data_IF_503592635905
#
_entry.id   IF_503592635905
#
_cell.length_a   1.000
_cell.length_b   1.000
_cell.length_c   1.000
_cell.angle_alpha   90.00
_cell.angle_beta   90.00
_cell.angle_gamma   90.00
#
_symmetry.space_group_name_H-M   'P 1'
#
loop_
_entity.id
_entity.type
_entity.pdbx_description
1 polymer ?
#
# COMPACT_ATOMS: atom_id res chain seq x y z
N UNK A 1 -1.17 16.58 -19.85
CA UNK A 1 -2.95 17.21 -19.00
C UNK A 1 -2.22 16.50 -17.56
N UNK A 2 -3.19 17.64 -16.44
CA UNK A 2 -3.05 17.29 -15.79
C UNK A 2 -3.42 15.92 -14.92
N UNK A 3 -2.71 14.80 -14.51
CA UNK A 3 -3.03 13.51 -14.07
C UNK A 3 -4.23 13.73 -13.01
N UNK A 4 -5.12 12.32 -12.70
CA UNK A 4 -6.01 12.52 -11.58
C UNK A 4 -5.45 11.59 -10.14
N UNK A 5 -6.29 12.51 -9.42
CA UNK A 5 -5.54 11.99 -7.68
C UNK A 5 -6.94 11.48 -7.64
N UNK A 6 -6.63 10.49 -6.42
CA UNK A 6 -7.50 9.46 -6.23
C UNK A 6 -7.54 9.26 -4.15
N UNK A 7 -8.49 10.03 -3.49
CA UNK A 7 -8.62 9.96 -2.41
C UNK A 7 -9.22 9.01 -1.85
N UNK A 8 -8.66 8.71 -0.14
CA UNK A 8 -9.32 7.83 0.81
C UNK A 8 -10.05 8.84 1.95
N UNK A 9 -9.99 9.57 2.10
CA UNK A 9 -11.02 10.61 2.92
C UNK A 9 -9.78 10.53 4.55
N UNK A 10 -8.63 10.27 4.10
CA UNK A 10 -7.50 10.46 5.54
C UNK A 10 -7.48 11.29 5.84
N UNK A 11 -7.35 12.37 6.59
CA UNK A 11 -7.39 13.62 7.15
C UNK A 11 -6.03 13.90 7.15
N UNK A 12 -4.98 12.75 6.79
CA UNK A 12 -3.50 13.27 6.28
C UNK A 12 -3.54 14.01 4.69
N UNK A 13 -4.21 13.51 4.30
CA UNK A 13 -4.64 13.90 2.31
C UNK A 13 -4.36 15.59 3.02
N UNK A 14 -5.54 15.93 3.39
CA UNK A 14 -5.04 18.00 3.60
C UNK A 14 -4.23 18.34 4.21
N UNK A 15 -3.77 17.04 5.67
CA UNK A 15 -2.90 17.67 5.97
C UNK A 15 -1.38 17.83 5.91
N UNK A 16 -1.17 16.82 5.31
CA UNK A 16 0.40 16.43 4.25
C UNK A 16 0.35 17.12 2.86
N UNK A 17 -0.40 17.24 2.46
CA UNK A 17 -1.06 17.57 1.00
C UNK A 17 0.08 16.07 0.31
N UNK A 18 -0.95 15.10 0.10
CA UNK A 18 -0.62 14.20 -0.73
C UNK A 18 -2.28 13.19 -0.66
N UNK A 19 -2.16 12.24 -1.76
CA UNK A 19 -3.48 11.85 -2.70
C UNK A 19 -3.43 9.87 -1.83
N UNK A 20 -4.25 9.87 -1.56
CA UNK A 20 -4.58 7.78 -2.02
C UNK A 20 -3.26 7.30 -3.16
N UNK A 21 -3.66 7.71 -4.27
CA UNK A 21 -3.17 7.55 -5.88
C UNK A 21 -2.90 8.39 -6.58
N UNK A 22 -2.15 8.62 -7.35
CA UNK A 22 -1.74 9.43 -8.18
C UNK A 22 -1.89 8.92 -9.72
N UNK A 23 -3.02 9.11 -10.51
CA UNK A 23 -3.12 8.55 -11.76
C UNK A 23 -2.22 9.34 -12.89
N UNK A 24 -1.57 9.05 -13.94
CA UNK A 24 -0.46 9.97 -14.68
C UNK A 24 -0.44 8.79 -16.37
N UNK A 25 -1.06 8.78 -17.45
CA UNK A 25 -1.05 8.53 -18.29
C UNK A 25 -0.59 6.69 -18.23
N UNK A 26 -2.00 5.90 -17.84
CA UNK A 26 -1.59 4.41 -17.30
C UNK A 26 -0.80 4.32 -16.02
N UNK A 27 -0.02 5.41 -15.00
CA UNK A 27 0.66 4.91 -14.46
C UNK A 27 -0.30 5.32 -13.22
N UNK A 28 -0.04 4.23 -12.27
CA UNK A 28 -0.97 4.82 -10.85
C UNK A 28 0.08 4.24 -9.89
N UNK A 29 0.20 5.87 -9.00
CA UNK A 29 0.99 5.57 -8.00
C UNK A 29 0.47 5.85 -7.21
N UNK A 30 0.21 4.57 -5.89
CA UNK A 30 -0.21 4.91 -4.82
C UNK A 30 0.69 4.69 -3.52
N UNK A 31 0.35 6.20 -2.78
CA UNK A 31 1.07 6.57 -1.33
C UNK A 31 1.20 5.10 -0.38
N UNK A 32 2.18 5.20 0.33
CA UNK A 32 2.43 4.56 1.60
C UNK A 32 1.62 4.29 2.09
N UNK A 33 1.40 2.84 2.47
CA UNK A 33 -0.58 2.50 2.84
C UNK A 33 -0.10 1.61 3.63
N UNK A 34 -0.33 2.05 5.31
CA UNK A 34 0.05 1.27 6.58
C UNK A 34 -1.33 0.78 6.99
N UNK A 35 -1.37 -0.32 7.75
CA UNK A 35 -2.24 -1.50 8.29
C UNK A 35 -3.53 -0.87 8.72
N UNK A 36 -3.46 0.18 8.73
CA UNK A 36 -4.74 0.60 9.53
C UNK A 36 -6.07 0.37 8.82
N UNK A 37 -7.31 -0.41 9.52
CA UNK A 37 -8.55 -0.66 9.24
C UNK A 37 -9.64 0.12 9.41
N UNK A 38 -10.05 0.76 8.00
CA UNK A 38 -11.14 1.59 8.20
C UNK A 38 -12.62 1.27 8.58
N UNK A 39 -12.68 0.00 8.61
CA UNK A 39 -14.15 -0.55 9.12
C UNK A 39 -14.09 -0.38 10.90
N UNK A 40 -13.03 -0.79 11.48
CA UNK A 40 -12.82 -0.64 13.51
C UNK A 40 -12.16 0.78 13.43
N UNK A 41 -11.59 1.23 12.29
CA UNK A 41 -10.99 2.69 12.61
C UNK A 41 -9.85 2.38 13.57
N UNK A 42 -9.00 1.49 13.34
CA UNK A 42 -8.17 0.95 14.65
C UNK A 42 -7.04 0.29 13.80
N UNK A 43 -5.84 -0.04 14.28
CA UNK A 43 -4.65 -0.48 13.92
C UNK A 43 -4.33 -2.00 14.60
N UNK A 44 -4.57 -3.24 13.93
CA UNK A 44 -4.52 -4.27 14.38
C UNK A 44 -3.08 -4.54 15.32
N UNK A 45 -2.80 -5.09 16.13
CA UNK A 45 -2.06 -5.34 17.16
C UNK A 45 -0.92 -5.60 16.57
N UNK A 46 -1.17 -6.89 14.90
CA UNK A 46 -0.28 -7.98 14.79
C UNK A 46 -0.11 -7.29 13.30
N UNK A 47 1.66 -7.33 12.96
CA UNK A 47 1.90 -7.29 11.60
C UNK A 47 1.15 -7.93 10.53
N UNK A 48 0.82 -8.80 10.41
CA UNK A 48 0.34 -10.05 9.97
C UNK A 48 -1.34 -9.18 9.37
N UNK A 49 -2.07 -9.02 10.03
CA UNK A 49 -3.56 -7.82 9.92
C UNK A 49 -3.13 -6.95 9.50
N UNK A 50 -2.02 -6.20 10.01
CA UNK A 50 -1.85 -4.49 9.07
C UNK A 50 -1.54 -4.87 7.97
N UNK A 51 -0.71 -5.98 7.52
CA UNK A 51 0.04 -6.37 6.24
C UNK A 51 -1.07 -6.50 5.44
N UNK A 52 -2.22 -7.42 5.30
CA UNK A 52 -3.30 -7.92 4.62
C UNK A 52 -4.48 -6.37 4.47
N UNK A 53 -4.53 -5.32 5.39
CA UNK A 53 -4.58 -4.40 5.26
C UNK A 53 -4.38 -3.34 4.44
N UNK A 54 -2.84 -2.94 3.93
CA UNK A 54 -1.99 -2.63 3.51
C UNK A 54 -2.92 -2.58 1.95
N UNK A 55 -2.56 -4.49 1.71
CA UNK A 55 -2.88 -4.93 0.60
C UNK A 55 -4.03 -4.30 -0.02
N UNK A 56 -5.10 -4.56 0.80
CA UNK A 56 -6.77 -4.55 0.55
C UNK A 56 -6.85 -2.50 0.56
N UNK A 57 -6.23 -1.88 1.40
CA UNK A 57 -6.44 -0.44 1.18
C UNK A 57 -5.52 -0.12 -0.42
N UNK A 58 -4.98 -0.83 -0.95
CA UNK A 58 -3.91 -0.35 -2.01
C UNK A 58 -4.78 -1.11 -3.23
N UNK A 59 -5.50 -2.20 -2.89
CA UNK A 59 -6.38 -2.79 -4.00
C UNK A 59 -8.02 -1.79 -4.09
N UNK A 60 -7.93 -1.25 -3.06
CA UNK A 60 -9.34 -0.41 -3.09
C UNK A 60 -8.89 1.07 -3.65
N UNK A 61 -7.61 1.45 -3.76
CA UNK A 61 -7.07 2.55 -4.39
C UNK A 61 -6.91 2.33 -5.99
N UNK A 62 -6.45 1.09 -6.10
CA UNK A 62 -6.29 0.52 -7.57
C UNK A 62 -7.49 0.30 -8.50
N UNK A 63 -8.70 0.23 -7.20
CA UNK A 63 -9.99 0.07 -8.57
C UNK A 63 -10.63 0.89 -8.73
N UNK A 64 -10.20 1.82 -8.13
CA UNK A 64 -10.73 3.18 -8.37
C UNK A 64 -9.82 3.91 -9.40
N UNK A 65 -8.98 3.50 -9.78
CA UNK A 65 -8.12 3.96 -11.05
C UNK A 65 -8.63 2.83 -12.12
N UNK A 66 -9.58 1.81 -11.80
CA UNK A 66 -9.62 0.75 -12.93
C UNK A 66 -8.40 -0.26 -13.32
N UNK A 67 -7.67 -0.54 -12.42
CA UNK A 67 -6.69 -1.05 -11.86
C UNK A 67 -7.06 -2.55 -10.81
N UNK A 68 -6.43 -3.37 -10.79
CA UNK A 68 -6.14 -4.41 -9.71
C UNK A 68 -4.60 -4.73 -9.35
N UNK A 69 -4.56 -5.46 -8.49
CA UNK A 69 -3.41 -5.86 -7.50
C UNK A 69 -2.49 -6.76 -8.82
N UNK A 70 -2.38 -7.29 -9.80
CA UNK A 70 -2.31 -7.92 -11.15
C UNK A 70 -1.99 -6.76 -12.14
N UNK A 71 -1.89 -5.87 -12.06
CA UNK A 71 -1.21 -4.72 -12.83
C UNK A 71 0.07 -3.99 -11.92
N UNK A 72 0.37 -4.73 -10.68
CA UNK A 72 1.58 -4.16 -9.63
C UNK A 72 2.70 -4.23 -10.47
N UNK A 73 3.72 -3.40 -10.62
CA UNK A 73 4.95 -3.33 -11.36
C UNK A 73 6.14 -3.22 -10.16
N UNK A 74 6.05 -2.51 -9.02
CA UNK A 74 6.65 -2.21 -7.83
C UNK A 74 5.90 -2.24 -6.50
N UNK A 75 6.39 -2.90 -5.68
CA UNK A 75 5.83 -2.41 -4.48
C UNK A 75 7.53 -1.93 -3.21
N UNK A 76 7.34 -1.50 -2.56
CA UNK A 76 8.21 -1.06 -1.88
C UNK A 76 7.38 -1.01 -0.08
N UNK A 77 8.36 -2.17 0.68
CA UNK A 77 7.71 -2.77 1.79
C UNK A 77 8.87 -1.87 2.84
N UNK A 78 8.18 -1.09 3.91
CA UNK A 78 8.93 -1.08 4.81
C UNK A 78 8.32 -1.91 6.09
N UNK A 79 9.30 -2.72 7.21
CA UNK A 79 8.69 -3.21 8.27
C UNK A 79 9.63 -3.07 9.36
N UNK A 80 8.92 -3.37 10.74
CA UNK A 80 9.70 -2.60 12.01
C UNK A 80 11.16 -3.51 12.57
N UNK A 81 11.04 -4.87 12.03
CA UNK A 81 11.53 -6.33 12.20
C UNK A 81 12.29 -7.10 10.96
N UNK A 82 13.45 -7.87 11.44
CA UNK A 82 13.01 -9.13 10.78
C UNK A 82 12.12 -9.88 10.93
N UNK A 83 11.83 -10.43 12.22
CA UNK A 83 10.74 -11.25 12.52
C UNK A 83 9.39 -10.89 12.23
N UNK A 84 9.11 -9.50 12.19
CA UNK A 84 8.18 -8.85 11.54
C UNK A 84 7.65 -9.46 10.09
N UNK A 85 9.26 -9.24 9.21
CA UNK A 85 8.71 -9.41 8.00
C UNK A 85 9.25 -11.03 7.38
N UNK A 86 9.45 -11.88 7.96
CA UNK A 86 8.76 -13.42 8.47
C UNK A 86 8.07 -13.46 7.96
N UNK A 87 6.92 -12.97 9.10
CA UNK A 87 5.55 -13.39 9.25
C UNK A 87 4.54 -12.85 8.34
N UNK A 88 5.20 -11.47 7.68
CA UNK A 88 4.09 -11.22 5.99
C UNK A 88 4.88 -11.62 5.20
N UNK A 89 6.05 -12.43 4.83
CA UNK A 89 6.32 -13.23 3.56
C UNK A 89 5.21 -13.96 2.61
N UNK A 90 4.50 -14.83 3.62
CA UNK A 90 2.94 -15.42 3.21
C UNK A 90 2.08 -14.30 2.38
N UNK A 91 1.84 -13.56 3.42
CA UNK A 91 0.73 -12.01 2.98
C UNK A 91 1.45 -11.52 1.70
N UNK A 92 2.83 -10.95 1.68
CA UNK A 92 3.06 -10.59 0.53
C UNK A 92 3.21 -11.69 -1.05
N UNK A 93 3.65 -12.71 -0.75
CA UNK A 93 3.71 -13.88 -1.64
C UNK A 93 1.91 -13.72 -2.28
N UNK A 94 1.13 -14.33 -1.21
CA UNK A 94 -0.48 -13.77 -1.66
C UNK A 94 -0.99 -12.89 -2.63
N UNK A 95 -0.37 -11.60 -2.53
CA UNK A 95 -0.77 -10.33 -3.03
C UNK A 95 -0.22 -10.11 -4.16
N UNK A 96 1.08 -10.82 -4.45
CA UNK A 96 2.28 -10.29 -5.80
C UNK A 96 2.27 -11.20 -6.31
N UNK A 97 2.11 -12.66 -5.67
CA UNK A 97 2.29 -13.77 -6.65
C UNK A 97 2.59 -13.73 -8.59
N UNK A 98 0.72 -12.72 -8.66
CA UNK A 98 0.42 -12.71 -9.68
C UNK A 98 1.06 -12.21 -10.92
N UNK A 99 1.58 -10.92 -10.45
CA UNK A 99 2.02 -9.84 -10.64
C UNK A 99 3.57 -9.64 -10.94
N UNK A 100 3.71 -10.22 -9.99
CA UNK A 100 5.29 -10.21 -9.75
C UNK A 100 5.88 -9.27 -9.89
N UNK A 101 5.56 -7.98 -8.91
CA UNK A 101 6.29 -6.96 -9.33
C UNK A 101 7.70 -6.87 -8.44
N UNK A 102 8.56 -5.53 -8.96
CA UNK A 102 9.63 -5.10 -8.68
C UNK A 102 9.55 -5.20 -7.22
N UNK A 103 10.02 -5.78 -6.16
CA UNK A 103 10.22 -6.17 -4.39
C UNK A 103 11.23 -5.59 -4.12
N UNK A 104 11.05 -3.88 -3.26
CA UNK A 104 12.50 -3.70 -1.90
C UNK A 104 11.39 -3.60 -0.80
N UNK A 105 12.15 -4.18 0.71
CA UNK A 105 11.78 -4.32 1.57
C UNK A 105 13.24 -3.27 2.31
N UNK A 106 12.81 -2.83 3.47
CA UNK A 106 13.57 -1.91 4.30
C UNK A 106 12.95 -1.75 5.20
N UNK A 107 14.21 -2.45 6.41
CA UNK A 107 13.83 -2.31 7.39
C UNK A 107 13.83 -0.75 8.50
N UNK A 108 12.41 -0.22 8.60
CA UNK A 108 12.72 1.07 9.27
C UNK A 108 12.05 1.30 10.66
N UNK A 109 11.94 2.50 11.24
CA UNK A 109 10.97 3.28 12.33
C UNK A 109 10.00 3.75 11.23
N UNK A 110 8.63 3.59 11.83
CA UNK A 110 7.75 3.85 11.08
C UNK A 110 7.04 5.05 12.08
N UNK A 111 6.35 6.14 10.80
CA UNK A 111 5.42 7.13 11.33
C UNK A 111 4.70 7.10 12.67
N UNK A 112 4.13 5.92 13.35
CA UNK A 112 3.66 5.98 14.47
C UNK A 112 4.58 4.38 15.23
N UNK A 113 4.34 4.52 16.50
CA UNK A 113 5.16 3.13 17.20
C UNK A 113 4.03 2.17 17.42
N UNK A 114 3.33 2.46 17.00
CA UNK A 114 1.87 1.40 16.74
C UNK A 114 1.85 0.73 14.71
N UNK A 115 2.44 1.32 13.95
CA UNK A 115 2.57 0.93 12.64
C UNK A 115 4.07 -0.35 12.89
N UNK A 116 3.49 -1.41 11.53
CA UNK A 116 4.48 -3.04 12.02
C UNK A 116 4.36 -2.42 10.46
N UNK A 117 4.17 -2.49 9.20
CA UNK A 117 4.12 -2.64 8.38
C UNK A 117 3.56 -1.21 7.46
N UNK A 118 4.03 -0.67 6.38
CA UNK A 118 3.73 -0.01 5.46
C UNK A 118 4.57 -0.11 3.49
N UNK A 119 3.51 -0.37 2.73
CA UNK A 119 3.44 -0.70 1.86
C UNK A 119 3.29 0.57 0.82
N UNK A 120 4.04 0.98 -0.31
CA UNK A 120 4.03 1.61 -1.70
C UNK A 120 4.12 0.99 -2.48
N UNK A 121 2.92 1.12 -3.53
CA UNK A 121 2.78 0.34 -4.67
C UNK A 121 2.72 1.18 -6.03
N UNK A 122 2.69 0.92 -7.34
CA UNK A 122 3.41 1.40 -8.21
C UNK A 122 2.53 0.13 -9.43
N UNK A 123 0.99 0.62 -10.28
CA UNK A 123 0.63 -0.65 -11.02
C UNK A 123 0.70 0.75 -12.40
N UNK A 124 0.57 -0.16 -13.36
CA UNK A 124 0.70 0.13 -14.52
C UNK A 124 -0.53 -0.65 -15.68
N UNK A 125 -2.14 0.46 -16.31
CA UNK A 125 -2.69 -0.41 -16.92
C UNK A 125 -2.77 0.75 -18.46
N UNK A 126 -2.92 -0.06 -19.59
CA UNK A 126 -2.80 -0.19 -21.01
C UNK A 126 -3.72 1.48 -20.61
N UNK A 127 -3.36 2.93 -21.38
CA UNK A 127 -4.28 3.88 -21.43
C UNK A 127 -5.11 3.71 -22.81
#
# INVERSE_FOLDING_TARGET
>A
MQGERIYSGSPYEEKAGYARAAVVNGWIFVSGTTGFDAQTKEFPPDVESQCENCFRNIEIALGKAGATLKDLVRVQIFVTSQEEFERIIPIIRKHCYEARPANTTVFAQLVAPHMRVEVEAIAVIPG
#
